data_IF_141851441163
#
_entry.id   IF_141851441163
#
_cell.length_a   1.000
_cell.length_b   1.000
_cell.length_c   1.000
_cell.angle_alpha   90.00
_cell.angle_beta   90.00
_cell.angle_gamma   90.00
#
_symmetry.space_group_name_H-M   'P 1'
#
loop_
_entity.id
_entity.type
_entity.pdbx_description
1 polymer ?
#
# COMPACT_ATOMS: atom_id res chain seq x y z
N UNK A 1 33.80 8.62 -9.31
CA UNK A 1 32.57 9.70 -9.28
C UNK A 1 32.57 11.47 -8.40
N UNK A 2 32.68 12.29 -9.38
CA UNK A 2 32.39 13.68 -8.81
C UNK A 2 31.41 13.53 -7.91
N UNK A 3 31.44 14.69 -6.99
CA UNK A 3 30.50 15.33 -6.27
C UNK A 3 29.37 15.61 -7.46
N UNK A 4 28.96 16.42 -8.72
CA UNK A 4 28.24 17.35 -9.07
C UNK A 4 27.50 15.82 -10.00
N UNK A 5 28.86 14.70 -10.34
CA UNK A 5 27.96 13.00 -10.80
C UNK A 5 27.48 12.98 -9.74
N UNK A 6 27.77 12.39 -8.88
CA UNK A 6 26.62 12.00 -7.46
C UNK A 6 24.90 13.26 -7.34
N UNK A 7 25.47 13.96 -7.03
CA UNK A 7 23.95 14.98 -7.27
C UNK A 7 22.91 14.75 -8.51
N UNK A 8 23.63 14.38 -10.04
CA UNK A 8 22.70 14.62 -10.70
C UNK A 8 22.78 12.72 -10.45
N UNK A 9 23.12 11.71 -10.35
CA UNK A 9 22.17 10.92 -10.11
C UNK A 9 21.31 10.61 -8.64
N UNK A 10 21.52 11.32 -7.99
CA UNK A 10 20.77 11.71 -6.53
C UNK A 10 19.08 12.27 -7.12
N UNK A 11 19.56 13.33 -8.07
CA UNK A 11 18.23 13.69 -8.34
C UNK A 11 17.69 12.80 -9.69
N UNK A 12 18.38 11.97 -10.48
CA UNK A 12 17.51 11.19 -11.17
C UNK A 12 16.99 9.76 -10.10
N UNK A 13 17.65 9.54 -8.94
CA UNK A 13 17.03 8.82 -8.37
C UNK A 13 15.70 8.97 -7.75
N UNK A 14 15.47 10.60 -7.54
CA UNK A 14 13.78 11.37 -6.64
C UNK A 14 13.28 11.12 -7.54
N UNK A 15 13.73 11.59 -9.19
CA UNK A 15 13.00 11.30 -9.82
C UNK A 15 12.17 10.58 -10.55
N UNK A 16 12.73 9.65 -10.37
CA UNK A 16 12.23 8.19 -11.03
C UNK A 16 10.88 7.60 -9.68
N UNK A 17 11.32 8.06 -8.17
CA UNK A 17 10.38 7.73 -7.03
C UNK A 17 9.63 8.35 -7.40
N UNK A 18 9.64 10.06 -7.66
CA UNK A 18 8.16 10.75 -8.11
C UNK A 18 7.50 10.41 -9.04
N UNK A 19 8.09 9.90 -10.30
CA UNK A 19 6.73 9.50 -11.62
C UNK A 19 6.51 8.48 -11.24
N UNK A 20 6.90 7.65 -9.70
CA UNK A 20 5.84 6.35 -9.16
C UNK A 20 4.67 7.19 -8.92
N UNK A 21 4.79 7.52 -7.97
CA UNK A 21 3.44 8.67 -7.29
C UNK A 21 2.49 8.50 -8.37
N UNK A 22 1.05 8.54 -8.00
CA UNK A 22 0.02 8.79 -8.19
C UNK A 22 -0.09 10.32 -9.05
N UNK A 23 -0.05 11.16 -10.23
CA UNK A 23 0.23 11.83 -11.04
C UNK A 23 -1.51 12.47 -11.19
N UNK A 24 -2.10 12.57 -9.61
CA UNK A 24 -3.67 12.72 -10.16
C UNK A 24 -3.62 14.41 -9.73
N UNK A 25 -3.86 14.77 -11.22
CA UNK A 25 -4.19 16.66 -11.29
C UNK A 25 -4.85 17.48 -10.32
N UNK A 26 -6.10 15.91 -9.35
CA UNK A 26 -6.93 16.65 -8.66
C UNK A 26 -6.73 16.61 -7.49
N UNK A 27 -5.66 15.48 -6.90
CA UNK A 27 -5.14 15.64 -5.88
C UNK A 27 -4.12 15.33 -5.78
N UNK A 28 -3.11 16.45 -5.69
CA UNK A 28 -1.50 16.52 -5.21
C UNK A 28 -0.85 14.71 -4.29
N UNK A 29 0.01 14.17 -4.96
CA UNK A 29 0.22 12.90 -3.68
C UNK A 29 1.09 14.00 -2.54
N UNK A 30 0.77 13.92 -1.23
CA UNK A 30 1.28 14.52 -0.47
C UNK A 30 1.80 13.36 0.76
N UNK A 31 2.44 13.95 1.60
CA UNK A 31 2.97 13.08 2.59
C UNK A 31 2.10 12.32 3.72
N UNK A 32 1.27 12.81 3.99
CA UNK A 32 -0.13 11.98 4.12
C UNK A 32 -1.04 11.14 3.29
N UNK A 33 -0.69 11.25 2.16
CA UNK A 33 -1.65 10.10 1.12
C UNK A 33 -0.32 8.65 0.71
N UNK A 34 1.38 9.36 1.18
CA UNK A 34 2.14 8.07 1.05
C UNK A 34 2.44 7.58 2.79
N UNK A 35 2.01 8.00 3.62
CA UNK A 35 1.55 7.16 5.28
C UNK A 35 0.73 6.65 5.28
N UNK A 36 -0.80 6.59 4.21
CA UNK A 36 -1.94 6.09 4.49
C UNK A 36 -1.59 4.83 3.33
N UNK A 37 -0.86 5.11 2.38
CA UNK A 37 -0.45 3.80 1.47
C UNK A 37 0.35 2.85 2.42
N UNK A 38 1.32 3.50 3.14
CA UNK A 38 2.08 2.32 4.22
C UNK A 38 1.48 1.93 5.12
N UNK A 39 0.66 2.47 5.67
CA UNK A 39 -0.84 1.63 6.40
C UNK A 39 -1.21 0.58 6.07
N UNK A 40 -1.60 0.97 4.91
CA UNK A 40 -2.16 -0.11 3.85
C UNK A 40 -1.82 -1.17 3.55
N UNK A 41 -0.35 -0.60 3.16
CA UNK A 41 0.26 -2.29 2.48
C UNK A 41 0.90 -2.57 4.40
N UNK A 42 1.17 -2.29 5.73
CA UNK A 42 1.41 -3.00 6.61
C UNK A 42 0.29 -3.86 7.07
N UNK A 43 -0.85 -3.13 7.13
CA UNK A 43 -2.13 -3.83 7.46
C UNK A 43 -2.38 -5.35 6.71
N UNK A 44 -1.95 -5.30 5.29
CA UNK A 44 -1.85 -6.17 4.11
C UNK A 44 -0.73 -7.76 5.01
N UNK A 45 0.30 -6.60 5.32
CA UNK A 45 1.42 -7.93 5.41
C UNK A 45 1.34 -8.61 7.05
N UNK A 46 0.28 -8.20 7.62
CA UNK A 46 0.57 -8.36 9.19
C UNK A 46 -0.19 -9.72 9.38
N UNK A 47 -1.09 -10.08 8.19
CA UNK A 47 -1.57 -11.75 8.25
C UNK A 47 -0.39 -12.86 8.49
N UNK A 48 -0.80 -13.50 9.33
CA UNK A 48 -0.16 -14.81 9.71
C UNK A 48 -0.64 -16.04 8.38
N UNK A 49 0.03 -16.91 8.42
CA UNK A 49 -0.37 -17.85 7.29
C UNK A 49 -1.87 -18.21 7.12
N UNK A 50 -2.32 -18.63 8.55
CA UNK A 50 -3.92 -18.44 8.35
C UNK A 50 -4.82 -17.67 7.73
N UNK A 51 -4.09 -16.39 7.37
CA UNK A 51 -4.94 -15.43 5.84
C UNK A 51 -4.15 -15.24 5.18
N UNK A 52 -3.55 -16.10 4.62
CA UNK A 52 -2.59 -15.89 3.63
C UNK A 52 -3.94 -15.68 2.28
N UNK A 53 -4.43 -16.61 1.85
CA UNK A 53 -5.91 -16.61 1.04
C UNK A 53 -6.29 -15.19 0.66
N UNK A 54 -6.86 -14.72 2.26
CA UNK A 54 -7.20 -13.44 2.32
C UNK A 54 -6.22 -12.45 2.37
N UNK A 55 -5.14 -12.36 2.86
CA UNK A 55 -4.41 -11.55 2.13
C UNK A 55 -3.82 -11.29 0.37
N UNK A 56 -3.96 -12.19 -0.11
CA UNK A 56 -3.43 -12.60 -1.31
C UNK A 56 -4.77 -11.69 -2.15
N UNK A 57 -5.86 -12.09 -1.49
CA UNK A 57 -7.43 -11.30 -2.19
C UNK A 57 -7.62 -9.77 -2.13
N UNK A 58 -6.68 -9.47 -0.85
CA UNK A 58 -6.63 -8.42 -0.65
C UNK A 58 -5.53 -7.45 -2.22
N UNK A 59 -4.10 -7.81 -2.16
CA UNK A 59 -3.45 -7.43 -3.22
C UNK A 59 -4.32 -7.13 -4.59
N UNK A 60 -4.96 -7.76 -4.62
CA UNK A 60 -5.59 -7.93 -6.16
C UNK A 60 -6.52 -7.13 -6.59
N UNK A 61 -7.04 -6.29 -5.32
CA UNK A 61 -8.11 -5.05 -5.23
C UNK A 61 -7.41 -3.69 -5.78
N UNK A 62 -8.24 -2.93 -6.77
CA UNK A 62 -7.79 -2.12 -7.10
C UNK A 62 -7.73 -0.86 -6.61
N UNK A 63 -8.31 -0.55 -5.19
CA UNK A 63 -7.94 0.26 -4.64
C UNK A 63 -7.69 0.00 -3.12
N UNK A 64 -7.15 0.55 -2.32
CA UNK A 64 -7.03 -0.09 -1.14
C UNK A 64 -6.54 0.88 0.09
N UNK A 65 -7.73 1.67 0.17
CA UNK A 65 -8.39 2.82 1.03
C UNK A 65 -8.39 2.11 2.67
N UNK A 66 -8.28 2.95 3.64
CA UNK A 66 -7.80 2.05 4.94
C UNK A 66 -9.05 1.73 5.49
N UNK A 67 -10.71 2.35 5.17
CA UNK A 67 -12.14 2.18 5.49
C UNK A 67 -11.79 0.93 4.47
N UNK A 68 -11.89 0.56 3.11
CA UNK A 68 -12.11 -0.27 2.34
C UNK A 68 -11.52 -1.46 2.86
N UNK A 69 -10.30 -1.54 3.38
CA UNK A 69 -9.51 -2.65 4.55
C UNK A 69 -10.19 -3.15 5.70
N UNK A 70 -10.50 -1.93 6.57
CA UNK A 70 -11.43 -2.24 7.98
C UNK A 70 -12.33 -3.05 7.57
N UNK A 71 -13.27 -3.28 6.58
CA UNK A 71 -14.64 -3.91 5.91
C UNK A 71 -14.17 -4.81 5.77
N UNK A 72 -13.35 -5.20 4.76
CA UNK A 72 -12.82 -6.20 4.52
C UNK A 72 -12.69 -7.35 5.58
N UNK A 73 -11.67 -6.76 6.58
CA UNK A 73 -11.13 -7.59 7.50
C UNK A 73 -12.59 -8.00 8.40
N UNK A 74 -13.28 -6.94 8.60
CA UNK A 74 -14.79 -7.42 9.29
C UNK A 74 -15.84 -8.66 8.42
N UNK A 75 -15.99 -8.13 7.26
CA UNK A 75 -16.29 -9.51 6.60
C UNK A 75 -15.51 -11.18 6.85
N UNK A 76 -14.33 -10.83 6.89
CA UNK A 76 -13.63 -12.29 6.72
C UNK A 76 -13.46 -12.89 7.85
N UNK A 77 -13.49 -11.82 9.42
CA UNK A 77 -13.94 -12.74 10.36
C UNK A 77 -14.80 -12.95 10.79
N UNK A 78 -16.61 -12.59 10.20
CA UNK A 78 -17.70 -12.95 9.89
C UNK A 78 -17.15 -14.19 9.57
N UNK A 79 -16.93 -14.24 8.46
CA UNK A 79 -17.03 -15.79 6.94
C UNK A 79 -16.36 -16.16 7.84
N UNK A 80 -15.29 -16.63 8.31
CA UNK A 80 -13.65 -17.36 8.77
C UNK A 80 -14.60 -17.98 10.23
N UNK A 81 -15.32 -17.35 11.09
CA UNK A 81 -16.53 -18.13 12.30
C UNK A 81 -17.26 -18.94 11.73
N UNK A 82 -17.80 -18.74 10.42
CA UNK A 82 -18.87 -19.21 10.33
C UNK A 82 -18.27 -20.96 9.67
N UNK A 83 -17.28 -20.55 9.19
CA UNK A 83 -16.63 -22.17 8.64
C UNK A 83 -16.29 -22.96 9.78
N UNK A 84 -16.14 -22.56 11.35
CA UNK A 84 -15.18 -23.20 11.91
C UNK A 84 -16.49 -23.99 13.03
N UNK A 85 -17.91 -23.65 12.80
CA UNK A 85 -18.97 -24.47 13.32
C UNK A 85 -19.26 -25.20 12.33
#
# INVERSE_FOLDING_TARGET
ESLSTLIARIEEGMAKIQRLCPQDSSKPYSLSTLDAELVSMAMIHAFGEDYAQFASSLILLKSLDKKELKAAFLTEETQHCRHAD
#
